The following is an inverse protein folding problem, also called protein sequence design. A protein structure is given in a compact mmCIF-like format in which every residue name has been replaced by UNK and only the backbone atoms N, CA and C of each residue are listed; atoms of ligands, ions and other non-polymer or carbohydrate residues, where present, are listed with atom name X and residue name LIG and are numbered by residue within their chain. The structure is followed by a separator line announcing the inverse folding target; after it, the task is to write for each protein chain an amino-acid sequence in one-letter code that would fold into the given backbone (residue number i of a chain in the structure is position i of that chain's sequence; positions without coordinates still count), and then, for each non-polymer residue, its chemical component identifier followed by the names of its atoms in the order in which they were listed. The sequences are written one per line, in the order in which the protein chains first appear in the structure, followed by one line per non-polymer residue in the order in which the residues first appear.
data_IF_915227382094
#
_entry.id   IF_915227382094
#
_cell.length_a   1.000
_cell.length_b   1.000
_cell.length_c   1.000
_cell.angle_alpha   90.00
_cell.angle_beta   90.00
_cell.angle_gamma   90.00
#
_symmetry.space_group_name_H-M   'P 1'
#
loop_
_entity.id
_entity.type
_entity.pdbx_description
1 polymer ?
#
# COMPACT_ATOMS: atom_id res chain seq x y z
N UNK A 1 5.05 10.49 84.05
CA UNK A 1 5.00 11.06 82.19
C UNK A 1 5.00 10.15 81.72
N UNK A 2 3.44 10.39 80.71
CA UNK A 2 3.04 9.26 80.02
C UNK A 2 3.95 9.42 78.47
N UNK A 3 4.76 8.79 77.99
CA UNK A 3 5.36 8.43 76.77
C UNK A 3 4.37 7.86 75.84
N UNK A 4 3.48 8.82 74.84
CA UNK A 4 2.59 8.03 73.60
C UNK A 4 3.94 7.87 72.65
N UNK A 5 4.10 6.90 72.53
CA UNK A 5 5.22 6.42 70.72
C UNK A 5 3.84 6.32 69.84
N UNK A 6 4.14 7.45 69.19
CA UNK A 6 3.38 6.99 67.94
C UNK A 6 3.86 6.25 66.57
N UNK A 7 3.22 5.12 66.66
CA UNK A 7 3.56 3.67 65.60
C UNK A 7 3.25 4.70 63.90
N UNK A 8 4.48 5.22 63.22
CA UNK A 8 3.93 5.45 61.63
C UNK A 8 3.64 4.53 60.67
N UNK A 9 2.64 4.07 60.25
CA UNK A 9 2.73 3.13 59.07
C UNK A 9 2.91 3.70 58.01
N UNK A 10 4.15 3.41 57.61
CA UNK A 10 4.42 3.85 56.37
C UNK A 10 3.47 2.63 55.47
N UNK A 11 2.60 3.02 54.67
CA UNK A 11 2.00 2.43 53.61
C UNK A 11 2.92 2.68 52.43
N UNK A 12 3.27 1.26 51.90
CA UNK A 12 4.57 1.35 50.74
C UNK A 12 3.21 1.06 49.49
N UNK A 13 2.98 2.18 49.00
CA UNK A 13 1.81 2.26 47.49
C UNK A 13 3.20 1.46 46.36
N UNK A 14 2.22 0.10 45.95
CA UNK A 14 2.95 -0.35 45.23
C UNK A 14 2.63 -0.29 43.96
N UNK A 15 2.42 0.83 43.30
CA UNK A 15 2.36 0.85 41.59
C UNK A 15 2.54 0.05 40.89
N UNK A 16 1.97 -0.91 39.81
CA UNK A 16 2.08 -1.61 38.79
C UNK A 16 2.67 -0.16 37.95
N UNK A 17 4.01 -0.05 37.66
CA UNK A 17 4.41 0.56 36.66
C UNK A 17 4.05 -0.47 35.01
N UNK A 18 2.87 -0.20 34.72
CA UNK A 18 2.43 -0.72 33.48
C UNK A 18 3.38 0.14 32.59
N UNK A 19 4.73 -0.84 32.40
CA UNK A 19 6.03 -0.25 31.05
C UNK A 19 4.77 -0.33 29.91
N UNK A 20 3.97 0.54 29.42
CA UNK A 20 3.76 0.38 28.54
C UNK A 20 5.23 0.88 27.68
N UNK A 21 5.67 -0.16 26.98
CA UNK A 21 6.88 0.23 25.86
C UNK A 21 6.23 1.11 25.00
N UNK A 22 6.56 2.00 24.69
CA UNK A 22 5.72 3.13 23.59
C UNK A 22 6.23 1.90 21.97
N UNK A 23 5.36 1.05 21.51
CA UNK A 23 5.62 0.75 20.57
C UNK A 23 6.18 2.09 19.58
N UNK A 24 7.32 1.86 18.54
CA UNK A 24 7.96 2.96 17.66
C UNK A 24 7.24 3.02 16.61
N UNK A 25 6.83 4.88 16.79
CA UNK A 25 5.75 4.97 16.27
C UNK A 25 5.63 3.95 14.24
N UNK A 26 4.53 3.71 14.49
CA UNK A 26 4.29 3.19 13.08
C UNK A 26 5.04 3.97 11.81
N UNK A 27 6.21 3.99 11.23
CA UNK A 27 6.81 4.78 10.29
C UNK A 27 5.69 4.53 9.28
N UNK A 28 4.67 5.34 9.26
CA UNK A 28 3.83 5.74 8.29
C UNK A 28 4.54 5.94 6.91
N UNK A 29 4.01 5.20 6.19
CA UNK A 29 4.54 6.12 4.16
C UNK A 29 4.61 6.86 3.98
N UNK A 30 5.10 7.37 2.83
CA UNK A 30 4.97 8.54 2.18
C UNK A 30 3.77 8.72 1.76
N UNK A 31 3.22 7.39 1.53
CA UNK A 31 1.42 7.17 0.54
C UNK A 31 0.63 7.38 1.94
N UNK A 32 0.93 6.85 3.25
CA UNK A 32 0.07 7.00 4.18
C UNK A 32 -0.06 8.50 4.95
N UNK A 33 1.01 9.26 4.51
CA UNK A 33 1.21 10.63 5.23
C UNK A 33 1.23 11.70 4.19
N UNK A 34 0.90 11.59 2.87
CA UNK A 34 0.33 12.43 1.80
C UNK A 34 -1.07 12.56 1.98
N UNK A 35 -2.02 11.32 2.46
CA UNK A 35 -3.28 11.25 2.40
C UNK A 35 -3.07 12.14 3.60
N UNK A 36 -2.52 11.42 4.71
CA UNK A 36 -3.27 11.89 6.36
C UNK A 36 -2.95 13.56 6.38
N UNK A 37 -1.62 14.02 5.54
CA UNK A 37 -1.65 15.56 5.47
C UNK A 37 -2.88 16.38 4.43
N UNK A 38 -3.58 15.56 3.45
CA UNK A 38 -4.30 16.33 2.05
C UNK A 38 -5.63 15.70 2.81
N UNK A 39 -5.81 14.72 3.18
CA UNK A 39 -7.62 14.56 3.30
C UNK A 39 -7.70 14.61 4.38
N UNK A 40 -6.97 14.62 5.35
CA UNK A 40 -6.98 14.41 7.00
C UNK A 40 -7.38 13.38 7.43
N UNK A 41 -7.37 12.09 6.82
CA UNK A 41 -7.32 11.28 6.82
C UNK A 41 -7.10 10.04 6.16
N UNK A 42 -6.93 8.91 6.18
CA UNK A 42 -6.58 7.42 5.35
C UNK A 42 -7.68 6.70 5.39
N UNK A 43 -7.95 5.98 3.91
CA UNK A 43 -8.96 5.17 3.28
C UNK A 43 -8.40 4.00 4.35
N UNK A 44 -9.00 3.17 4.67
CA UNK A 44 -8.62 1.26 5.08
C UNK A 44 -7.60 1.50 6.03
N UNK A 45 -7.14 2.63 6.64
CA UNK A 45 -5.84 2.81 7.75
C UNK A 45 -5.92 1.75 8.83
N UNK A 46 -5.13 1.20 9.33
CA UNK A 46 -4.92 0.48 10.43
C UNK A 46 -5.32 1.17 12.01
N UNK A 47 -5.19 2.34 11.78
CA UNK A 47 -5.15 3.41 12.95
C UNK A 47 -6.39 3.64 12.89
N UNK A 48 -7.13 3.57 13.64
CA UNK A 48 -8.64 4.19 13.91
C UNK A 48 -9.07 5.45 13.90
N UNK A 49 -7.86 6.24 14.39
CA UNK A 49 -8.05 7.56 14.76
C UNK A 49 -7.88 8.08 13.24
N UNK A 50 -7.12 7.59 11.96
CA UNK A 50 -6.41 7.90 11.35
C UNK A 50 -7.41 7.93 9.94
N UNK A 51 -8.27 6.92 10.37
CA UNK A 51 -9.82 6.28 9.48
C UNK A 51 -10.67 7.55 9.06
N UNK A 52 -10.63 7.41 7.34
CA UNK A 52 -11.78 8.33 6.56
C UNK A 52 -13.17 7.57 7.21
N UNK A 53 -13.99 8.40 7.21
CA UNK A 53 -15.72 7.94 7.42
C UNK A 53 -15.77 7.31 6.17
N UNK A 54 -16.88 6.04 6.38
CA UNK A 54 -16.57 5.04 5.52
C UNK A 54 -17.92 5.52 3.64
N UNK A 55 -16.79 5.67 2.71
CA UNK A 55 -17.75 6.20 1.80
C UNK A 55 -19.63 6.32 1.44
N UNK A 56 -20.12 7.26 2.23
CA UNK A 56 -21.43 6.90 1.63
C UNK A 56 -21.63 6.46 0.21
N UNK A 57 -20.98 7.21 -0.75
CA UNK A 57 -21.32 6.15 -2.11
C UNK A 57 -19.92 6.09 -2.64
N UNK A 58 -19.61 4.78 -3.42
CA UNK A 58 -18.75 3.77 -3.80
C UNK A 58 -17.96 4.32 -4.81
N UNK A 59 -17.90 5.30 -5.45
CA UNK A 59 -16.92 6.57 -6.03
C UNK A 59 -16.03 6.74 -5.44
N UNK A 60 -14.99 5.58 -5.41
CA UNK A 60 -13.67 5.38 -4.87
C UNK A 60 -12.88 6.01 -6.44
N UNK A 61 -12.37 6.86 -6.37
CA UNK A 61 -11.12 7.35 -7.56
C UNK A 61 -10.42 6.14 -8.46
N UNK A 62 -10.31 5.52 -9.32
CA UNK A 62 -9.94 4.59 -9.83
C UNK A 62 -8.39 4.86 -10.15
N UNK A 63 -7.29 3.98 -10.21
CA UNK A 63 -6.11 3.93 -10.56
C UNK A 63 -6.13 4.55 -12.30
N UNK A 64 -5.17 4.96 -12.74
CA UNK A 64 -4.93 5.11 -14.31
C UNK A 64 -4.67 4.06 -15.03
N UNK A 65 -4.67 3.93 -16.25
CA UNK A 65 -3.63 2.87 -16.57
C UNK A 65 -3.44 1.77 -15.60
N UNK A 66 -3.30 0.35 -15.75
CA UNK A 66 -3.04 -0.42 -14.63
C UNK A 66 -2.08 -1.71 -15.08
N UNK A 67 -0.69 -1.27 -15.33
CA UNK A 67 0.53 -2.09 -16.25
C UNK A 67 0.43 -3.79 -15.53
N UNK A 68 0.93 -4.09 -16.38
CA UNK A 68 1.62 -5.51 -15.93
C UNK A 68 3.15 -5.08 -15.08
N UNK A 69 3.79 -5.91 -13.93
CA UNK A 69 5.21 -5.83 -13.64
C UNK A 69 5.62 -6.86 -13.77
N UNK A 70 6.94 -7.00 -13.88
CA UNK A 70 8.00 -8.63 -13.69
C UNK A 70 8.97 -8.30 -13.10
N UNK A 71 8.98 -9.20 -12.28
CA UNK A 71 10.06 -9.52 -11.45
C UNK A 71 11.56 -8.76 -12.00
N UNK A 72 12.33 -8.62 -11.08
CA UNK A 72 13.61 -8.12 -11.43
C UNK A 72 14.52 -9.42 -11.49
N UNK A 73 15.09 -10.11 -12.65
CA UNK A 73 15.79 -10.69 -12.72
C UNK A 73 17.43 -10.29 -12.92
N UNK A 74 18.17 -10.26 -11.71
CA UNK A 74 19.51 -9.86 -11.98
C UNK A 74 19.80 -9.89 -13.24
N UNK A 75 20.69 -8.48 -13.48
CA UNK A 75 20.63 -7.46 -14.85
C UNK A 75 20.53 -7.29 -15.83
N UNK A 76 18.75 -6.88 -15.47
CA UNK A 76 18.72 -5.64 -15.98
C UNK A 76 19.04 -4.14 -16.36
N UNK A 77 19.92 -3.83 -16.84
CA UNK A 77 20.26 -2.19 -17.11
C UNK A 77 19.09 -1.17 -16.69
N UNK A 78 19.16 -0.31 -16.02
CA UNK A 78 18.37 0.74 -15.87
C UNK A 78 17.60 1.62 -17.04
N UNK A 79 16.21 1.04 -17.57
CA UNK A 79 16.29 1.53 -19.12
C UNK A 79 15.71 3.31 -18.80
N UNK A 80 16.77 3.77 -19.43
CA UNK A 80 16.32 5.55 -19.43
C UNK A 80 15.61 5.81 -20.65
N UNK A 81 13.88 5.09 -20.69
CA UNK A 81 13.19 5.36 -21.48
C UNK A 81 11.92 6.45 -20.63
N UNK A 82 11.77 7.57 -21.20
CA UNK A 82 10.81 8.15 -19.94
C UNK A 82 9.66 8.62 -21.23
N UNK A 83 8.96 7.85 -20.64
CA UNK A 83 7.75 8.54 -21.31
C UNK A 83 6.04 8.07 -20.16
N UNK A 84 5.76 9.17 -19.07
CA UNK A 84 4.59 9.60 -18.34
C UNK A 84 3.36 9.80 -19.22
N UNK A 85 2.14 9.65 -19.41
CA UNK A 85 1.52 10.27 -19.33
C UNK A 85 -0.73 10.06 -19.25
N UNK A 86 -1.23 11.01 -17.87
CA UNK A 86 -2.33 11.34 -17.76
C UNK A 86 -3.41 11.23 -18.19
N UNK A 87 -4.54 10.63 -17.39
CA UNK A 87 -5.84 10.48 -17.65
C UNK A 87 -6.98 11.23 -18.58
N UNK A 88 -6.42 12.32 -19.46
CA UNK A 88 -7.71 12.89 -20.45
C UNK A 88 -6.64 13.21 -21.68
N UNK A 89 -7.16 12.59 -22.42
CA UNK A 89 -7.05 13.06 -24.03
C UNK A 89 -5.38 12.89 -24.32
N UNK A 90 -4.58 11.96 -24.79
CA UNK A 90 -3.16 11.97 -25.41
C UNK A 90 -2.87 10.28 -26.08
N UNK A 91 -2.95 10.73 -27.48
CA UNK A 91 -3.22 9.39 -28.18
C UNK A 91 -1.67 8.18 -28.08
N UNK A 92 -0.94 8.51 -27.06
CA UNK A 92 0.23 7.99 -27.06
C UNK A 92 0.64 6.56 -25.80
N UNK A 93 1.20 5.28 -26.60
CA UNK A 93 1.03 3.63 -26.24
C UNK A 93 1.81 4.00 -24.83
N UNK A 94 0.92 2.90 -24.36
CA UNK A 94 1.17 2.61 -22.27
C UNK A 94 2.59 1.67 -22.83
N UNK A 95 3.24 2.07 -21.57
CA UNK A 95 4.29 1.20 -21.04
C UNK A 95 4.17 -0.13 -20.92
N UNK A 96 4.63 -1.10 -21.46
CA UNK A 96 3.95 -2.95 -21.78
C UNK A 96 4.65 -3.31 -19.94
N UNK A 97 5.63 -2.71 -19.41
CA UNK A 97 5.71 -3.48 -18.10
C UNK A 97 6.59 -2.33 -17.16
N UNK A 98 6.35 -2.46 -16.21
CA UNK A 98 6.61 -2.18 -14.50
C UNK A 98 7.61 -2.89 -14.33
N UNK A 99 9.04 -2.57 -13.36
CA UNK A 99 9.66 -2.81 -12.62
C UNK A 99 9.62 -3.52 -10.90
N UNK A 100 9.47 -4.66 -10.57
CA UNK A 100 9.30 -4.62 -9.07
C UNK A 100 10.64 -4.59 -8.60
N UNK A 101 11.25 -3.27 -8.14
CA UNK A 101 12.26 -2.93 -7.22
C UNK A 101 12.04 -3.71 -6.22
N UNK A 102 11.82 -4.43 -5.64
CA UNK A 102 11.57 -4.89 -3.78
C UNK A 102 10.35 -5.80 -4.00
N UNK A 103 10.70 -7.52 -3.67
CA UNK A 103 9.59 -8.33 -3.34
C UNK A 103 9.81 -8.38 -1.66
N UNK A 104 8.68 -9.11 -1.32
CA UNK A 104 8.40 -8.96 0.01
C UNK A 104 9.09 -9.65 0.76
N UNK A 105 9.80 -9.70 1.90
CA UNK A 105 10.62 -10.58 2.53
C UNK A 105 9.76 -11.76 3.11
N UNK A 106 9.89 -12.95 3.94
CA UNK A 106 9.46 -14.28 4.62
C UNK A 106 9.64 -13.36 6.05
N UNK A 107 8.58 -13.79 6.88
CA UNK A 107 7.53 -14.42 6.40
C UNK A 107 6.15 -13.45 6.15
N UNK A 108 6.10 -12.87 5.18
CA UNK A 108 5.43 -11.65 5.02
C UNK A 108 4.96 -11.95 3.14
N UNK A 109 5.97 -12.88 2.81
CA UNK A 109 6.03 -13.28 1.17
C UNK A 109 5.19 -13.94 0.42
N UNK A 110 4.21 -13.23 -0.02
CA UNK A 110 3.17 -14.10 -0.68
C UNK A 110 3.33 -14.97 -1.69
N UNK A 111 2.40 -15.99 -1.45
CA UNK A 111 2.89 -17.23 -2.27
C UNK A 111 3.06 -16.48 -3.67
N UNK A 112 4.25 -16.94 -4.50
CA UNK A 112 4.67 -16.24 -6.15
C UNK A 112 3.45 -16.88 -7.18
N UNK A 113 3.33 -18.03 -6.64
CA UNK A 113 1.82 -18.42 -7.76
C UNK A 113 0.41 -17.94 -7.51
N UNK A 114 0.11 -17.06 -6.20
CA UNK A 114 -1.00 -16.73 -5.81
C UNK A 114 -1.17 -15.26 -6.86
N UNK A 115 -2.12 -14.47 -6.65
CA UNK A 115 -2.43 -13.51 -7.41
C UNK A 115 -2.08 -12.01 -6.64
N UNK A 116 -1.23 -11.33 -7.41
CA UNK A 116 0.17 -10.34 -6.58
C UNK A 116 -0.06 -9.07 -7.34
N UNK A 117 -0.07 -7.99 -6.51
CA UNK A 117 0.40 -6.65 -7.01
C UNK A 117 1.39 -6.59 -6.19
N UNK A 118 2.22 -5.22 -6.75
CA UNK A 118 3.60 -4.43 -6.05
C UNK A 118 2.64 -2.59 -6.62
N UNK A 119 3.21 -2.01 -4.99
CA UNK A 119 2.68 -0.91 -4.93
C UNK A 119 3.46 0.00 -5.17
N UNK A 120 3.48 1.58 -5.94
CA UNK A 120 4.52 2.12 -5.70
C UNK A 120 5.89 2.25 -4.16
N UNK A 121 6.69 2.07 -4.85
CA UNK A 121 7.94 1.90 -3.95
C UNK A 121 8.55 3.02 -3.54
N UNK A 122 8.43 4.24 -4.28
CA UNK A 122 8.40 5.78 -4.30
C UNK A 122 9.51 6.61 -5.37
N UNK A 123 9.67 7.92 -5.17
CA UNK A 123 10.41 8.25 -6.16
C UNK A 123 12.06 7.87 -5.89
N UNK A 124 12.63 7.39 -5.84
CA UNK A 124 14.21 6.64 -5.47
C UNK A 124 14.42 6.84 -4.24
N UNK A 125 15.65 7.20 -3.99
CA UNK A 125 16.31 7.08 -2.83
C UNK A 125 15.79 8.44 -1.99
N UNK A 126 14.77 9.52 -2.04
CA UNK A 126 14.23 10.46 -1.17
C UNK A 126 12.51 9.92 -0.52
N UNK A 127 11.82 9.34 -1.31
CA UNK A 127 11.03 9.29 -0.89
C UNK A 127 10.57 7.75 -0.60
N UNK A 128 9.60 7.18 0.14
CA UNK A 128 8.79 5.90 0.29
C UNK A 128 7.74 5.47 -0.37
N UNK A 129 7.32 4.93 -0.77
CA UNK A 129 6.31 4.50 -1.15
C UNK A 129 4.93 3.78 -0.17
N UNK A 130 3.82 2.87 -0.86
CA UNK A 130 3.34 2.55 0.14
C UNK A 130 3.71 1.08 0.88
N UNK A 131 4.86 0.46 -0.11
CA UNK A 131 5.85 -0.34 0.20
C UNK A 131 7.14 -0.19 -0.37
N UNK A 132 8.61 -0.57 0.52
CA UNK A 132 9.76 -1.14 -0.45
C UNK A 132 10.66 -1.56 0.75
N UNK A 133 11.99 -1.09 0.59
CA UNK A 133 12.91 -2.19 1.69
C UNK A 133 12.73 -1.47 3.11
N UNK A 134 12.73 -0.52 3.35
CA UNK A 134 12.28 0.14 4.65
C UNK A 134 10.99 0.61 4.94
N UNK A 135 9.89 0.49 4.52
CA UNK A 135 8.74 0.23 4.74
C UNK A 135 8.16 -1.04 4.01
N UNK A 136 8.16 -2.28 4.60
CA UNK A 136 7.78 -3.81 4.57
C UNK A 136 6.36 -4.02 5.72
N UNK A 137 5.61 -3.44 6.24
CA UNK A 137 4.70 -3.45 6.99
C UNK A 137 3.52 -3.50 5.88
N UNK A 138 3.15 -2.91 4.86
CA UNK A 138 2.30 -3.85 4.35
C UNK A 138 2.24 -4.67 3.20
N UNK A 139 3.62 -5.52 3.09
CA UNK A 139 4.01 -6.76 2.55
C UNK A 139 3.01 -7.82 3.14
N UNK A 140 2.32 -8.79 2.15
CA UNK A 140 1.29 -9.43 2.29
C UNK A 140 0.16 -9.37 2.69
N UNK A 141 -0.35 -7.99 3.28
CA UNK A 141 -1.73 -7.42 3.37
C UNK A 141 -2.26 -7.85 2.08
N UNK A 142 -3.72 -8.17 2.37
CA UNK A 142 -4.66 -8.21 1.35
C UNK A 142 -5.24 -7.19 0.69
N UNK A 143 -5.57 -6.57 -0.38
CA UNK A 143 -6.28 -5.41 -0.76
C UNK A 143 -7.39 -5.96 -1.81
N UNK A 144 -8.42 -5.33 -2.70
CA UNK A 144 -9.56 -5.31 -3.23
C UNK A 144 -8.71 -4.69 -4.97
N UNK A 145 -8.99 -5.62 -5.47
CA UNK A 145 -9.37 -4.53 -7.10
C UNK A 145 -10.83 -4.82 -7.73
N UNK A 146 -11.04 -3.72 -8.50
CA UNK A 146 -12.11 -3.77 -8.86
C UNK A 146 -12.13 -3.20 -10.51
N UNK A 147 -12.31 -3.94 -11.37
CA UNK A 147 -12.53 -3.64 -12.47
C UNK A 147 -14.00 -3.38 -13.20
N UNK A 148 -14.36 -2.57 -14.30
CA UNK A 148 -16.04 -2.48 -14.32
C UNK A 148 -16.78 -3.83 -15.18
N UNK A 149 -17.30 -4.44 -14.83
CA UNK A 149 -17.78 -5.51 -15.27
C UNK A 149 -17.20 -7.15 -14.86
N UNK A 150 -16.73 -6.76 -13.79
CA UNK A 150 -15.35 -7.97 -13.45
C UNK A 150 -16.10 -8.04 -11.87
N UNK A 151 -16.16 -8.61 -11.09
CA UNK A 151 -16.32 -9.03 -9.33
C UNK A 151 -14.63 -8.74 -9.02
N UNK A 152 -15.15 -8.25 -7.69
CA UNK A 152 -14.05 -7.82 -6.65
C UNK A 152 -13.08 -8.92 -6.42
N UNK A 153 -11.79 -8.46 -6.85
CA UNK A 153 -10.91 -9.80 -6.35
C UNK A 153 -9.71 -9.41 -5.52
N UNK A 154 -9.48 -9.92 -4.56
CA UNK A 154 -8.23 -9.90 -3.17
C UNK A 154 -7.07 -10.36 -3.43
N UNK A 155 -6.28 -10.10 -4.18
CA UNK A 155 -4.38 -10.55 -4.33
C UNK A 155 -4.18 -9.91 -2.90
N UNK A 156 -2.44 -10.36 -2.86
CA UNK A 156 -2.06 -9.85 -2.08
C UNK A 156 -0.90 -8.91 -2.17
N UNK A 157 -0.32 -7.69 -1.15
CA UNK A 157 0.97 -6.95 -1.64
C UNK A 157 2.33 -8.08 -1.89
N UNK A 158 2.56 -7.95 -2.68
CA UNK A 158 3.51 -8.90 -3.15
C UNK A 158 4.90 -8.23 -3.44
N UNK A 159 5.12 -6.78 -3.51
CA UNK A 159 6.19 -5.35 -3.30
C UNK A 159 6.81 -4.56 -3.58
N UNK A 160 7.27 -3.81 -4.02
CA UNK A 160 7.36 -2.14 -4.35
C UNK A 160 7.74 -2.23 -5.47
N UNK A 161 7.14 -1.51 -6.44
CA UNK A 161 7.35 -1.59 -7.93
C UNK A 161 7.49 0.08 -8.50
N UNK A 162 8.59 0.28 -9.12
CA UNK A 162 8.92 1.30 -10.23
C UNK A 162 8.03 2.04 -11.20
N UNK A 163 7.48 3.08 -10.70
CA UNK A 163 6.49 3.52 -11.61
C UNK A 163 7.20 4.97 -12.45
N UNK A 164 8.71 5.26 -11.70
CA UNK A 164 9.58 6.36 -12.84
C UNK A 164 9.82 6.88 -11.56
N UNK A 165 11.31 7.77 -12.15
CA UNK A 165 12.09 8.82 -11.17
C UNK A 165 11.58 10.11 -10.77
N UNK A 166 9.95 10.50 -11.40
CA UNK A 166 9.65 11.30 -11.18
C UNK A 166 8.34 11.77 -10.73
N UNK A 167 7.87 10.75 -10.59
CA UNK A 167 6.17 10.32 -9.99
C UNK A 167 6.34 11.45 -8.68
N UNK A 168 5.26 11.83 -8.73
CA UNK A 168 4.90 13.03 -7.57
C UNK A 168 3.88 12.23 -6.60
N UNK A 169 3.64 12.14 -5.28
CA UNK A 169 2.76 11.69 -4.31
C UNK A 169 1.30 11.64 -4.36
N UNK A 170 1.11 12.32 -5.37
CA UNK A 170 -0.31 12.55 -5.76
C UNK A 170 -0.64 11.13 -7.24
N UNK A 171 0.21 11.19 -7.96
CA UNK A 171 0.45 9.62 -8.94
C UNK A 171 0.68 8.96 -8.62
N UNK A 172 2.13 8.46 -7.76
CA UNK A 172 2.40 7.32 -7.17
C UNK A 172 1.63 6.37 -6.55
N UNK A 173 1.33 6.92 -5.26
CA UNK A 173 0.07 6.53 -4.06
C UNK A 173 -1.09 5.67 -4.98
N UNK A 174 -1.84 6.52 -6.38
CA UNK A 174 -2.41 5.79 -6.91
C UNK A 174 -2.22 4.72 -7.71
N UNK A 175 -1.17 4.52 -8.02
CA UNK A 175 -0.28 2.97 -8.79
C UNK A 175 -0.22 2.06 -8.41
N UNK A 176 -0.44 1.28 -8.84
CA UNK A 176 -0.35 -0.12 -8.78
C UNK A 176 -0.07 -1.34 -10.15
N UNK A 177 0.61 -2.15 -10.20
CA UNK A 177 0.80 -3.34 -11.23
C UNK A 177 0.80 -4.06 -10.61
N UNK A 178 -0.03 -5.40 -12.12
CA UNK A 178 -0.48 -6.49 -11.41
C UNK A 178 0.57 -7.27 -12.07
N UNK A 179 0.15 -8.96 -11.21
CA UNK A 179 1.02 -10.26 -11.83
C UNK A 179 0.25 -10.79 -13.04
N UNK A 180 0.50 -11.51 -13.89
CA UNK A 180 -0.15 -11.89 -14.98
C UNK A 180 -1.53 -13.16 -14.70
N UNK A 181 -1.23 -13.62 -13.84
CA UNK A 181 -2.26 -14.20 -13.10
C UNK A 181 -3.51 -13.26 -12.58
N UNK A 182 -2.80 -12.05 -11.88
CA UNK A 182 -4.62 -11.32 -11.79
C UNK A 182 -4.64 -10.32 -12.94
N UNK A 183 -3.97 -10.13 -13.89
CA UNK A 183 -3.97 -9.69 -14.89
C UNK A 183 -5.36 -10.13 -15.73
N UNK A 184 -5.03 -11.29 -15.98
CA UNK A 184 -5.88 -12.43 -16.90
C UNK A 184 -7.45 -12.70 -16.07
N UNK A 185 -7.03 -12.55 -15.05
CA UNK A 185 -8.41 -13.12 -14.03
C UNK A 185 -9.03 -11.25 -14.01
N UNK A 186 -8.46 -10.71 -14.44
CA UNK A 186 -9.57 -9.26 -14.55
C UNK A 186 -10.21 -8.89 -15.73
N UNK A 187 -10.06 -10.11 -17.05
CA UNK A 187 -10.48 -10.62 -18.33
C UNK A 187 -10.11 -9.21 -19.24
N UNK A 188 -8.59 -9.46 -19.56
CA UNK A 188 -8.32 -8.08 -20.24
C UNK A 188 -8.95 -8.24 -21.79
N UNK A 189 -8.40 -7.08 -22.87
CA UNK A 189 -9.59 -7.65 -24.09
C UNK A 189 -7.64 -7.70 -24.86
N UNK A 190 -8.37 -8.24 -26.13
CA UNK A 190 -6.98 -8.36 -26.77
C UNK A 190 -6.18 -7.76 -27.02
N UNK A 191 -6.55 -5.87 -27.10
CA UNK A 191 -5.73 -4.78 -27.18
C UNK A 191 -4.51 -4.86 -25.81
N UNK A 192 -5.37 -4.95 -24.87
CA UNK A 192 -5.28 -4.93 -23.45
C UNK A 192 -3.75 -6.15 -23.03
N UNK A 193 -4.35 -7.10 -23.44
CA UNK A 193 -2.87 -8.23 -23.53
C UNK A 193 -1.82 -7.99 -24.40
N UNK A 194 -2.14 -7.45 -25.92
CA UNK A 194 -1.29 -7.04 -26.10
C UNK A 194 0.17 -5.85 -25.83
N UNK A 195 -0.83 -4.94 -25.22
CA UNK A 195 -0.15 -3.55 -24.43
C UNK A 195 0.06 -4.04 -23.46
N UNK A 196 0.37 -5.43 -22.44
CA UNK A 196 0.49 -5.60 -21.51
C UNK A 196 -0.50 -4.60 -19.86
N UNK A 197 -1.16 -4.14 -20.35
CA UNK A 197 -1.68 -2.87 -19.44
C UNK A 197 -3.52 -3.30 -19.57
N UNK A 198 -4.33 -2.48 -18.22
CA UNK A 198 -5.85 -2.47 -18.57
C UNK A 198 -5.65 -1.20 -18.79
N UNK A 199 -6.20 -0.91 -20.05
CA UNK A 199 -6.50 0.60 -20.25
C UNK A 199 -6.94 1.53 -19.54
N UNK A 200 -8.32 0.64 -19.11
CA UNK A 200 -9.46 1.79 -18.44
C UNK A 200 -8.89 2.11 -17.06
N UNK A 201 -7.95 0.63 -16.30
CA UNK A 201 -7.47 0.80 -14.69
C UNK A 201 -8.46 -0.17 -14.18
N UNK A 202 -7.97 0.17 -12.90
CA UNK A 202 -8.76 -0.37 -11.92
C UNK A 202 -9.00 0.55 -10.23
N UNK A 203 -10.00 -0.08 -10.05
CA UNK A 203 -10.72 0.88 -8.91
C UNK A 203 -9.29 -0.48 -7.64
N UNK A 204 -9.42 0.27 -6.49
CA UNK A 204 -8.19 -0.55 -5.59
C UNK A 204 -8.57 0.50 -4.18
N UNK A 205 -8.16 -0.72 -3.10
CA UNK A 205 -7.86 -0.05 -1.99
C UNK A 205 -7.39 -1.23 -0.89
N UNK A 206 -7.19 -1.05 0.08
CA UNK A 206 -6.53 -1.78 1.27
C UNK A 206 -7.87 -2.63 1.74
N UNK A 207 -7.58 -4.10 2.20
CA UNK A 207 -9.15 -5.22 2.40
C UNK A 207 -9.27 -4.54 3.78
N UNK A 208 -9.97 -3.38 4.38
CA UNK A 208 -10.10 -2.69 5.41
C UNK A 208 -10.77 -1.82 5.72
N UNK A 209 -11.57 -1.50 4.35
CA UNK A 209 -12.72 -0.23 4.29
C UNK A 209 -13.56 -0.13 5.49
N UNK A 210 -13.84 -1.27 5.90
CA UNK A 210 -15.22 -1.18 6.67
C UNK A 210 -14.60 -1.04 8.20
N UNK A 211 -12.84 -1.34 8.79
CA UNK A 211 -12.60 -1.42 9.94
C UNK A 211 -12.36 -2.39 10.70
N UNK A 212 -12.84 -3.50 9.87
CA UNK A 212 -13.54 -4.85 10.16
C UNK A 212 -12.10 -5.69 10.29
N UNK A 213 -10.98 -5.57 9.04
CA UNK A 213 -9.89 -6.47 8.84
C UNK A 213 -8.91 -5.28 9.07
N UNK A 214 -8.19 -5.53 10.47
CA UNK A 214 -7.17 -4.16 10.64
C UNK A 214 -5.81 -4.62 10.53
N UNK A 215 -5.62 -5.98 10.18
CA UNK A 215 -4.29 -6.76 9.57
C UNK A 215 -4.14 -6.62 7.97
N UNK A 216 -4.90 -5.95 7.84
CA UNK A 216 -5.03 -5.91 6.03
C UNK A 216 -5.13 -4.23 6.33
N UNK A 217 -5.57 -3.31 6.85
CA UNK A 217 -5.31 -1.62 7.02
C UNK A 217 -4.17 -0.99 6.61
N UNK A 218 -3.87 -0.17 6.08
CA UNK A 218 -2.79 0.83 5.60
C UNK A 218 -2.13 1.17 6.73
N UNK A 219 -0.68 0.95 6.32
CA UNK A 219 0.34 1.89 7.21
C UNK A 219 1.30 2.45 6.97
#
# INVERSE_FOLDING_TARGET
MKATVAVIFLAVLILPAVMANPEPPSQHSTCYNYFLGKDKCVFAAEVDADRCPAPTNSHQKRSGSTPLFTPKTENMKRSNDHLLERRYDTTTKARKTVTMLYTCPEPQKPNPDGLGVCLWAGAGSKSTGWVNKEIHQNCGKQIYIQRKGVPAIYPNIIGGCDFGDKVENDVGCFNIALNEKLFEALKPTEEERKAGSLSQGVTWDFNNLKGDKKENGST
#
